data_IF_075492014434
#
_entry.id   IF_075492014434
#
_cell.length_a   1.000
_cell.length_b   1.000
_cell.length_c   1.000
_cell.angle_alpha   90.00
_cell.angle_beta   90.00
_cell.angle_gamma   90.00
#
_symmetry.space_group_name_H-M   'P 1'
#
loop_
_entity.id
_entity.type
_entity.pdbx_description
1 polymer ?
#
# COMPACT_ATOMS: atom_id res chain seq x y z
N UNK A 1 67.36 5.52 -15.55
CA UNK A 1 67.85 4.68 -14.97
C UNK A 1 67.28 4.02 -13.70
N UNK A 2 67.13 2.84 -13.30
CA UNK A 2 67.08 1.84 -14.17
C UNK A 2 66.04 0.70 -13.22
N UNK A 3 65.09 -0.03 -14.34
CA UNK A 3 64.46 -1.04 -13.78
C UNK A 3 65.35 -2.43 -13.31
N UNK A 4 65.00 -3.20 -12.39
CA UNK A 4 65.19 -4.78 -12.90
C UNK A 4 63.76 -5.50 -13.22
N UNK A 5 63.90 -6.47 -14.00
CA UNK A 5 62.88 -7.64 -14.47
C UNK A 5 63.48 -8.65 -13.45
N UNK A 6 62.60 -9.79 -13.31
CA UNK A 6 62.67 -10.89 -13.19
C UNK A 6 61.46 -11.88 -13.63
N UNK A 7 61.25 -12.42 -14.20
CA UNK A 7 60.41 -13.65 -14.63
C UNK A 7 60.72 -15.19 -14.74
N UNK A 8 59.88 -15.88 -14.21
CA UNK A 8 59.81 -17.26 -14.59
C UNK A 8 58.81 -18.21 -13.46
N UNK A 9 57.21 -18.50 -14.75
CA UNK A 9 57.48 -19.42 -14.85
C UNK A 9 56.73 -20.77 -14.56
N UNK A 10 55.88 -21.31 -14.44
CA UNK A 10 55.27 -22.26 -13.67
C UNK A 10 53.55 -22.32 -14.20
N UNK A 11 53.49 -22.93 -15.37
CA UNK A 11 52.15 -24.05 -15.54
C UNK A 11 52.61 -25.38 -15.92
N UNK A 12 51.93 -26.76 -15.95
CA UNK A 12 50.96 -26.45 -16.05
C UNK A 12 49.87 -27.70 -15.57
N UNK A 13 48.81 -28.05 -15.51
CA UNK A 13 48.25 -29.20 -16.32
C UNK A 13 46.15 -29.40 -16.84
N UNK A 14 45.71 -29.43 -17.76
CA UNK A 14 44.32 -30.21 -18.27
C UNK A 14 43.62 -30.23 -17.32
N UNK A 15 42.29 -29.81 -17.61
CA UNK A 15 41.69 -30.99 -18.50
C UNK A 15 40.16 -30.36 -18.98
N UNK A 16 40.03 -30.71 -20.67
CA UNK A 16 38.81 -30.40 -21.28
C UNK A 16 37.80 -31.60 -21.19
N UNK A 17 36.10 -30.65 -21.19
CA UNK A 17 35.51 -31.89 -21.92
C UNK A 17 33.75 -31.32 -21.11
N UNK A 18 32.85 -30.43 -21.74
CA UNK A 18 32.06 -30.72 -23.11
C UNK A 18 31.47 -29.99 -24.30
N UNK A 19 31.75 -29.97 -25.30
CA UNK A 19 30.62 -29.10 -26.64
C UNK A 19 29.66 -30.15 -27.11
N UNK A 20 28.72 -29.88 -27.28
CA UNK A 20 27.73 -30.28 -28.26
C UNK A 20 26.64 -30.28 -27.71
N UNK A 21 25.11 -29.46 -28.42
CA UNK A 21 25.48 -29.13 -30.27
C UNK A 21 23.95 -27.99 -30.17
N UNK A 22 23.78 -27.41 -30.65
CA UNK A 22 23.09 -27.12 -31.93
C UNK A 22 21.67 -27.41 -31.95
N UNK A 23 21.01 -26.52 -32.18
CA UNK A 23 20.98 -25.28 -33.29
C UNK A 23 19.72 -25.13 -33.77
N UNK A 24 19.03 -23.59 -34.30
CA UNK A 24 17.81 -23.37 -34.87
C UNK A 24 18.09 -21.94 -35.15
N UNK A 25 18.48 -21.29 -35.95
CA UNK A 25 18.59 -20.21 -36.77
C UNK A 25 16.81 -20.26 -37.39
N UNK A 26 16.11 -19.42 -38.30
CA UNK A 26 16.59 -18.09 -38.82
C UNK A 26 15.43 -16.60 -38.44
N UNK A 27 15.95 -15.39 -38.37
CA UNK A 27 16.44 -14.48 -39.08
C UNK A 27 14.93 -13.90 -39.87
N UNK A 28 14.26 -12.50 -39.40
CA UNK A 28 14.35 -11.72 -40.54
C UNK A 28 14.31 -10.14 -39.83
N UNK A 29 15.18 -9.53 -40.31
CA UNK A 29 14.69 -7.96 -40.20
C UNK A 29 15.43 -6.84 -39.74
N UNK A 30 16.12 -5.79 -39.69
CA UNK A 30 16.75 -5.06 -38.64
C UNK A 30 15.71 -3.95 -38.58
N UNK A 31 15.59 -3.28 -36.76
CA UNK A 31 15.08 -2.54 -36.43
C UNK A 31 15.13 -2.11 -35.02
N UNK A 32 16.34 -0.91 -34.40
CA UNK A 32 15.58 -0.21 -33.58
C UNK A 32 15.84 -0.61 -32.22
N UNK A 33 17.18 -0.47 -31.70
CA UNK A 33 17.63 0.26 -30.43
C UNK A 33 16.57 -0.61 -28.94
N UNK A 34 17.02 -1.85 -28.82
CA UNK A 34 16.49 -2.49 -27.23
C UNK A 34 16.96 -2.05 -25.86
N UNK A 35 16.70 -0.62 -25.23
CA UNK A 35 16.91 -0.15 -23.55
C UNK A 35 17.10 -1.13 -23.06
N UNK A 36 17.72 -2.55 -22.41
CA UNK A 36 17.62 -2.81 -20.96
C UNK A 36 17.65 -2.17 -19.92
N UNK A 37 16.69 -2.51 -18.58
CA UNK A 37 16.84 -2.09 -17.71
C UNK A 37 17.61 -1.84 -16.75
N UNK A 38 18.54 -1.31 -16.15
CA UNK A 38 19.76 -1.61 -15.39
C UNK A 38 19.93 -2.92 -14.11
N UNK A 39 20.33 -3.59 -13.86
CA UNK A 39 20.56 -4.86 -12.76
C UNK A 39 21.07 -4.27 -11.56
N UNK A 40 20.56 -4.02 -10.44
CA UNK A 40 21.01 -3.08 -9.18
C UNK A 40 22.02 -4.67 -8.43
N UNK A 41 23.18 -3.76 -8.23
CA UNK A 41 23.98 -4.73 -7.14
C UNK A 41 23.67 -4.42 -5.61
N UNK A 42 23.31 -5.19 -4.91
CA UNK A 42 24.19 -5.13 -3.67
C UNK A 42 22.63 -6.03 -2.93
N UNK A 43 22.19 -6.93 -3.02
CA UNK A 43 21.63 -8.01 -2.70
C UNK A 43 22.78 -8.86 -1.48
N UNK A 44 22.41 -9.76 -0.27
CA UNK A 44 23.04 -10.34 -0.21
C UNK A 44 23.23 -11.71 -0.75
N UNK A 45 24.16 -12.31 -0.70
CA UNK A 45 24.70 -13.72 -1.61
C UNK A 45 23.79 -14.46 -1.35
N UNK A 46 22.79 -14.85 -2.35
CA UNK A 46 21.99 -16.06 -2.73
C UNK A 46 22.35 -17.35 -3.60
N UNK A 47 23.14 -18.06 -2.54
CA UNK A 47 23.45 -19.23 -3.33
C UNK A 47 22.48 -19.87 -4.07
N UNK A 48 22.66 -20.12 -5.05
CA UNK A 48 21.96 -21.59 -5.84
C UNK A 48 21.88 -22.60 -5.07
N UNK A 49 20.29 -23.06 -4.17
CA UNK A 49 20.04 -24.45 -3.97
C UNK A 49 19.67 -24.83 -5.23
N UNK A 50 20.11 -25.68 -5.83
CA UNK A 50 19.16 -26.53 -6.45
C UNK A 50 18.61 -28.02 -5.48
N UNK A 51 17.95 -27.56 -5.02
CA UNK A 51 16.28 -28.79 -4.44
C UNK A 51 15.36 -28.51 -4.63
N UNK A 52 14.21 -29.65 -4.87
CA UNK A 52 13.05 -30.01 -5.09
C UNK A 52 11.93 -29.35 -4.57
N UNK A 53 10.54 -29.17 -4.87
CA UNK A 53 9.88 -28.56 -4.74
C UNK A 53 8.94 -28.78 -3.45
N UNK A 54 8.76 -27.88 -2.59
CA UNK A 54 7.70 -27.65 -1.80
C UNK A 54 7.13 -26.62 -1.19
N UNK A 55 5.73 -27.15 -1.67
CA UNK A 55 4.56 -25.98 -0.95
C UNK A 55 5.06 -24.44 -1.68
N UNK A 56 3.72 -24.14 -2.68
CA UNK A 56 3.77 -22.96 -3.58
C UNK A 56 3.55 -21.68 -2.42
N UNK A 57 4.03 -20.82 -2.18
CA UNK A 57 3.60 -20.02 -0.90
C UNK A 57 2.12 -18.89 -1.89
N UNK A 58 0.88 -19.01 -1.27
CA UNK A 58 -0.04 -18.33 -1.33
C UNK A 58 0.36 -17.15 -1.66
N UNK A 59 0.07 -16.15 -3.08
CA UNK A 59 0.21 -14.58 -3.08
C UNK A 59 -1.36 -13.80 -2.53
N UNK A 60 -0.95 -12.86 -2.03
CA UNK A 60 -1.86 -12.14 -1.78
C UNK A 60 -3.19 -11.68 -1.97
N UNK A 61 -2.99 -11.94 -3.69
CA UNK A 61 -4.36 -11.78 -4.57
C UNK A 61 -5.10 -12.77 -3.74
N UNK A 62 -5.74 -13.94 -2.65
CA UNK A 62 -6.69 -13.85 -2.08
C UNK A 62 -7.32 -12.95 -1.03
N UNK A 63 -6.44 -12.73 -0.36
CA UNK A 63 -7.45 -11.55 0.23
C UNK A 63 -8.21 -10.67 -0.26
N UNK A 64 -7.33 -10.30 -1.25
CA UNK A 64 -8.42 -9.31 -2.35
C UNK A 64 -9.32 -9.73 -2.35
N UNK A 65 -9.25 -11.24 -2.85
CA UNK A 65 -10.60 -11.93 -3.23
C UNK A 65 -11.71 -11.87 -1.97
N UNK A 66 -11.12 -11.77 -0.99
CA UNK A 66 -11.93 -11.63 0.78
C UNK A 66 -12.52 -10.32 0.64
N UNK A 67 -11.99 -9.45 0.54
CA UNK A 67 -12.78 -8.13 -0.18
C UNK A 67 -13.16 -8.09 -1.19
N UNK A 68 -13.44 -8.60 -2.09
CA UNK A 68 -14.35 -8.47 -3.71
C UNK A 68 -15.34 -8.79 -2.85
N UNK A 69 -16.41 -7.53 -2.56
CA UNK A 69 -17.55 -8.02 -2.78
C UNK A 69 -18.33 -7.15 -4.19
N UNK A 70 -19.17 -7.68 -4.82
CA UNK A 70 -18.91 -7.15 -6.26
C UNK A 70 -19.65 -5.48 -6.59
N UNK A 71 -19.02 -4.31 -6.33
CA UNK A 71 -19.25 -3.46 -6.92
C UNK A 71 -17.72 -3.69 -7.91
N UNK A 72 -17.69 -3.33 -9.28
CA UNK A 72 -16.70 -3.10 -10.15
C UNK A 72 -15.58 -4.32 -10.17
N UNK A 73 -15.24 -5.05 -11.11
CA UNK A 73 -13.76 -5.71 -11.32
C UNK A 73 -13.06 -5.48 -10.97
N UNK A 74 -12.84 -4.64 -10.64
CA UNK A 74 -11.13 -4.02 -9.79
C UNK A 74 -11.15 -3.13 -8.58
N UNK A 75 -10.46 -3.26 -7.82
CA UNK A 75 -10.86 -2.26 -6.71
C UNK A 75 -10.22 -1.18 -6.83
N UNK A 76 -11.02 0.11 -6.78
CA UNK A 76 -10.33 1.40 -6.93
C UNK A 76 -9.14 2.15 -6.34
N UNK A 77 -8.86 1.71 -5.00
CA UNK A 77 -7.94 2.00 -4.33
C UNK A 77 -6.48 1.17 -5.19
N UNK A 78 -6.24 -0.08 -5.78
CA UNK A 78 -5.58 -0.52 -6.60
C UNK A 78 -5.10 -0.44 -7.59
N UNK A 79 -6.24 0.59 -7.88
CA UNK A 79 -6.57 0.73 -9.69
C UNK A 79 -4.91 2.14 -9.45
N UNK A 80 -5.36 3.25 -8.49
CA UNK A 80 -4.84 4.18 -9.05
C UNK A 80 -2.94 4.05 -9.08
N UNK A 81 -3.09 3.22 -7.72
CA UNK A 81 -1.29 2.95 -7.50
C UNK A 81 -0.89 2.33 -8.94
N UNK A 82 -1.80 1.53 -9.06
CA UNK A 82 -1.23 0.18 -10.17
C UNK A 82 -0.93 0.57 -11.87
N UNK A 83 -2.74 1.84 -12.07
CA UNK A 83 -2.47 2.51 -13.36
C UNK A 83 -1.22 3.24 -13.40
N UNK A 84 -0.47 4.04 -12.30
CA UNK A 84 0.37 4.69 -12.12
C UNK A 84 1.96 3.93 -12.31
N UNK A 85 2.36 3.40 -11.72
CA UNK A 85 3.45 2.46 -11.54
C UNK A 85 3.41 0.73 -11.35
N UNK A 86 3.99 -0.09 -11.81
CA UNK A 86 4.93 -1.10 -11.80
C UNK A 86 5.25 -1.51 -10.76
N UNK A 87 5.20 -2.48 -9.81
CA UNK A 87 5.57 -2.62 -8.33
C UNK A 87 6.25 -4.24 -8.11
N UNK A 88 7.13 -4.24 -7.79
CA UNK A 88 8.23 -5.67 -7.50
C UNK A 88 7.60 -6.28 -6.61
N UNK A 89 7.25 -7.60 -6.46
CA UNK A 89 6.59 -8.20 -5.59
C UNK A 89 6.86 -8.33 -3.72
N UNK A 90 7.95 -7.63 -3.73
CA UNK A 90 9.05 -7.21 -2.12
C UNK A 90 8.38 -6.28 -1.91
N UNK A 91 7.84 -5.18 -2.40
CA UNK A 91 7.92 -3.94 -2.40
C UNK A 91 7.63 -3.29 -0.61
N UNK A 92 6.43 -4.07 -0.14
CA UNK A 92 6.10 -4.17 0.56
C UNK A 92 6.91 -4.25 2.16
N UNK A 93 7.68 -5.57 1.92
CA UNK A 93 8.70 -5.89 2.76
C UNK A 93 10.13 -4.58 2.98
N UNK A 94 10.46 -4.04 1.40
CA UNK A 94 11.15 -3.11 1.56
C UNK A 94 10.85 -1.72 2.59
N UNK A 95 9.45 -1.47 2.53
CA UNK A 95 9.33 -0.32 3.07
C UNK A 95 9.19 -0.79 4.88
N UNK A 96 8.96 -1.73 4.80
CA UNK A 96 8.84 -2.52 6.55
C UNK A 96 10.19 -2.23 7.18
N UNK A 97 11.32 -2.84 6.23
CA UNK A 97 12.20 -2.40 6.67
C UNK A 97 12.68 -1.28 7.04
N UNK A 98 12.29 -0.12 6.86
CA UNK A 98 12.92 1.44 7.20
C UNK A 98 11.60 2.08 7.85
N UNK A 99 10.66 1.62 8.08
CA UNK A 99 9.53 1.90 8.89
C UNK A 99 9.72 1.94 10.05
N UNK A 100 9.33 3.01 11.00
CA UNK A 100 9.11 2.92 12.62
C UNK A 100 8.14 1.91 12.80
N UNK A 101 8.43 0.90 13.81
CA UNK A 101 7.43 0.01 14.01
C UNK A 101 6.15 0.83 14.47
N UNK A 102 5.27 -0.12 13.56
CA UNK A 102 3.65 0.79 13.62
C UNK A 102 3.06 -0.79 13.73
N UNK A 103 1.53 -0.87 13.96
CA UNK A 103 0.99 -2.44 13.89
C UNK A 103 0.41 -2.49 12.67
N UNK A 104 0.84 -3.02 11.31
CA UNK A 104 0.24 -3.40 10.19
C UNK A 104 -0.47 -4.33 10.00
N UNK A 105 -0.62 -5.39 11.14
CA UNK A 105 -1.41 -6.35 10.81
C UNK A 105 -0.38 -7.34 10.68
N UNK A 106 -1.49 -9.29 10.09
CA UNK A 106 -0.50 -10.02 9.88
C UNK A 106 0.44 -10.05 8.40
N UNK A 107 1.64 -9.98 8.73
CA UNK A 107 2.23 -9.87 7.33
C UNK A 107 2.32 -8.20 6.33
N UNK A 108 2.49 -7.54 7.41
CA UNK A 108 1.97 -6.12 6.88
C UNK A 108 1.25 -5.66 5.92
N UNK A 109 0.19 -6.92 5.76
CA UNK A 109 -1.01 -6.76 4.49
C UNK A 109 -1.65 -5.51 4.69
N UNK A 110 -1.94 -4.37 5.90
CA UNK A 110 -2.63 -3.52 5.58
C UNK A 110 -1.78 -1.61 5.64
N UNK A 111 -0.58 -2.81 5.54
CA UNK A 111 0.57 -1.45 5.16
C UNK A 111 0.30 -0.98 3.55
N UNK A 112 0.47 -1.85 3.07
CA UNK A 112 -0.35 -2.06 1.50
C UNK A 112 -1.63 -1.30 1.09
N UNK A 113 -2.62 -1.68 1.48
CA UNK A 113 -3.94 -0.62 1.69
C UNK A 113 -3.95 0.94 2.03
N UNK A 114 -2.69 0.90 3.20
CA UNK A 114 -2.76 2.49 3.34
C UNK A 114 -1.81 3.47 2.69
N UNK A 115 -0.71 2.46 1.69
CA UNK A 115 -0.32 3.25 0.52
C UNK A 115 -0.70 3.19 -0.63
N UNK A 116 -1.91 2.19 -0.78
CA UNK A 116 -2.80 2.45 -2.27
C UNK A 116 -4.03 4.14 -1.28
N UNK A 117 -4.62 4.21 -0.42
CA UNK A 117 -5.32 4.80 0.23
C UNK A 117 -4.45 6.43 -0.26
N UNK A 118 -3.11 6.27 0.95
CA UNK A 118 -2.22 7.74 0.91
C UNK A 118 -1.58 8.20 -0.67
N UNK A 119 -1.45 7.21 -1.53
CA UNK A 119 -1.29 7.96 -2.78
C UNK A 119 -2.38 7.97 -3.54
N UNK A 120 -3.48 7.86 -3.34
CA UNK A 120 -4.48 8.41 -4.28
C UNK A 120 -4.83 10.12 -3.71
N UNK A 121 -4.46 10.07 -2.11
CA UNK A 121 -4.85 10.95 -1.64
C UNK A 121 -3.69 12.35 -2.19
N UNK A 122 -2.07 11.76 -2.00
CA UNK A 122 -1.37 12.76 -2.59
C UNK A 122 -1.37 13.10 -4.05
N UNK A 123 -1.86 12.50 -5.18
CA UNK A 123 -2.25 12.28 -5.68
C UNK A 123 -3.37 13.55 -6.10
N UNK A 124 -4.70 13.31 -5.94
CA UNK A 124 -5.61 13.96 -5.57
C UNK A 124 -5.35 15.86 -5.54
N UNK A 125 -4.37 16.05 -4.90
CA UNK A 125 -3.51 17.28 -3.65
C UNK A 125 -2.96 17.84 -4.78
N UNK A 126 -2.42 17.03 -5.67
CA UNK A 126 -0.92 16.91 -6.60
C UNK A 126 0.16 17.46 -5.87
N UNK A 127 0.53 16.72 -5.11
CA UNK A 127 1.88 16.58 -3.88
C UNK A 127 2.89 15.70 -4.40
N UNK A 128 2.81 14.91 -5.37
CA UNK A 128 3.73 14.24 -5.99
C UNK A 128 4.51 15.02 -6.95
N UNK A 129 6.30 15.09 -6.66
CA UNK A 129 7.29 16.10 -7.11
C UNK A 129 7.31 15.29 -8.60
N UNK A 130 7.55 15.57 -9.66
CA UNK A 130 7.23 15.24 -10.84
C UNK A 130 9.12 16.20 -11.53
N UNK A 131 9.89 15.11 -11.85
CA UNK A 131 11.00 16.01 -12.36
C UNK A 131 10.70 16.43 -13.47
N UNK A 132 11.39 17.72 -14.17
CA UNK A 132 10.88 18.55 -14.97
C UNK A 132 11.63 17.74 -16.43
N UNK A 133 12.58 17.15 -16.23
CA UNK A 133 13.19 16.27 -17.13
C UNK A 133 12.22 14.92 -17.74
N UNK A 134 10.97 14.63 -16.88
CA UNK A 134 10.60 13.48 -16.69
C UNK A 134 11.18 12.17 -16.67
N UNK A 135 12.47 12.21 -15.62
CA UNK A 135 13.35 11.04 -15.52
C UNK A 135 12.44 10.31 -14.32
N UNK A 136 11.96 11.34 -12.80
CA UNK A 136 11.48 9.97 -11.82
C UNK A 136 10.15 11.01 -11.38
N UNK A 137 9.15 10.33 -10.15
CA UNK A 137 8.36 10.85 -9.26
C UNK A 137 8.75 10.52 -8.03
N UNK A 138 8.62 11.79 -7.07
CA UNK A 138 8.68 11.26 -5.69
C UNK A 138 7.36 11.73 -4.96
N UNK A 139 6.98 10.73 -4.44
CA UNK A 139 5.76 10.41 -3.47
C UNK A 139 6.30 10.23 -1.66
N UNK A 140 5.65 11.31 -0.84
CA UNK A 140 6.10 11.25 0.48
C UNK A 140 4.74 10.13 1.16
N UNK A 141 4.99 9.64 1.27
CA UNK A 141 4.21 7.79 1.87
C UNK A 141 3.73 8.71 3.33
N UNK A 142 2.92 9.19 3.24
CA UNK A 142 1.69 10.59 4.56
C UNK A 142 2.48 10.65 4.94
N UNK A 143 2.47 10.24 6.77
CA UNK A 143 3.18 10.47 8.18
C UNK A 143 4.22 9.40 8.05
N UNK A 144 4.41 8.67 7.63
CA UNK A 144 5.26 7.24 7.74
C UNK A 144 6.80 7.98 7.98
N UNK A 145 7.20 7.57 8.74
CA UNK A 145 8.75 8.19 9.25
C UNK A 145 9.62 6.71 9.68
N UNK A 146 10.85 6.94 9.50
CA UNK A 146 12.08 5.69 9.81
C UNK A 146 12.12 5.92 11.62
N UNK A 147 12.84 5.02 12.33
CA UNK A 147 12.90 4.84 13.59
C UNK A 147 13.56 5.97 13.91
N UNK A 148 14.10 6.95 13.41
CA UNK A 148 15.29 7.93 13.57
C UNK A 148 14.71 9.73 13.40
N UNK A 149 12.98 9.19 12.88
CA UNK A 149 12.06 10.31 12.82
C UNK A 149 12.29 10.80 11.34
N UNK A 150 12.67 10.41 10.30
CA UNK A 150 13.43 10.61 8.68
C UNK A 150 12.08 10.43 7.77
N UNK A 151 10.98 11.10 7.26
CA UNK A 151 10.47 11.30 6.11
C UNK A 151 10.60 10.36 5.09
N UNK A 152 9.71 9.43 4.81
CA UNK A 152 9.94 7.90 3.69
C UNK A 152 9.59 8.87 2.73
N UNK A 153 10.26 8.60 1.13
CA UNK A 153 9.25 8.71 0.18
C UNK A 153 10.11 7.29 -0.87
N UNK A 154 8.43 7.36 -1.45
CA UNK A 154 8.56 6.60 -3.00
C UNK A 154 9.20 6.70 -4.18
N UNK A 155 9.81 6.21 -4.72
CA UNK A 155 10.98 6.74 -5.38
C UNK A 155 10.67 6.20 -6.94
N UNK A 156 9.88 6.69 -7.87
CA UNK A 156 9.49 6.19 -9.09
C UNK A 156 10.67 6.39 -10.05
N UNK A 157 10.56 5.64 -11.44
CA UNK A 157 11.35 5.90 -12.17
C UNK A 157 10.53 5.78 -13.38
N UNK A 158 10.38 6.61 -14.73
CA UNK A 158 9.84 6.44 -15.95
C UNK A 158 9.79 5.19 -16.58
N UNK A 159 8.78 4.30 -16.86
CA UNK A 159 8.81 3.67 -17.52
C UNK A 159 9.12 3.14 -18.65
N UNK A 160 9.90 3.29 -19.81
CA UNK A 160 10.31 3.34 -21.40
C UNK A 160 9.50 2.41 -21.85
N UNK A 161 8.45 1.61 -21.26
CA UNK A 161 7.94 0.35 -22.10
C UNK A 161 6.33 1.10 -22.33
N UNK A 162 5.69 0.98 -24.07
CA UNK A 162 5.12 1.52 -24.71
C UNK A 162 3.65 1.08 -23.56
N UNK A 163 3.53 -0.69 -23.08
CA UNK A 163 2.57 -0.62 -22.84
C UNK A 163 2.41 -0.88 -21.56
N UNK A 164 1.47 -0.49 -20.45
CA UNK A 164 1.38 -0.85 -19.27
C UNK A 164 1.45 0.85 -18.55
N UNK A 165 2.15 0.68 -16.68
CA UNK A 165 1.88 2.23 -15.89
C UNK A 165 3.38 2.64 -16.40
N UNK A 166 3.37 4.02 -16.42
CA UNK A 166 3.94 5.47 -17.03
C UNK A 166 5.48 4.69 -15.87
N UNK A 167 5.32 4.39 -14.68
CA UNK A 167 6.17 3.94 -13.74
C UNK A 167 6.40 2.95 -13.45
N UNK A 168 7.75 2.82 -12.19
CA UNK A 168 8.55 2.01 -11.74
C UNK A 168 8.64 2.38 -10.71
N UNK A 169 8.31 1.65 -9.54
CA UNK A 169 8.81 1.69 -7.99
C UNK A 169 10.02 1.26 -7.85
N UNK A 170 11.06 1.98 -7.77
CA UNK A 170 12.53 1.26 -8.06
C UNK A 170 12.76 1.03 -6.07
N UNK A 171 11.90 1.75 -5.34
CA UNK A 171 12.25 1.84 -3.62
C UNK A 171 11.82 2.94 -3.07
N UNK A 172 12.20 2.54 -1.42
CA UNK A 172 11.96 3.72 -0.85
C UNK A 172 13.45 4.42 -0.08
N UNK A 173 13.13 5.97 -0.02
CA UNK A 173 14.48 6.58 0.37
C UNK A 173 13.82 7.88 0.94
N UNK A 174 15.03 8.18 1.86
CA UNK A 174 15.48 9.37 2.52
C UNK A 174 15.82 10.37 2.39
N UNK A 175 15.31 11.49 2.24
CA UNK A 175 16.25 12.88 2.01
C UNK A 175 16.50 13.62 2.87
N UNK A 176 17.62 13.14 3.28
CA UNK A 176 18.17 14.16 4.91
C UNK A 176 19.07 15.54 4.05
N UNK A 177 19.45 15.25 3.40
CA UNK A 177 20.69 16.63 2.76
C UNK A 177 19.62 16.87 1.45
N UNK A 178 18.41 16.57 1.15
CA UNK A 178 17.98 17.13 -0.19
C UNK A 178 18.48 16.81 -1.16
N UNK A 179 18.76 15.63 -1.21
CA UNK A 179 20.22 15.26 -2.81
C UNK A 179 19.57 13.50 -3.04
N UNK A 180 18.47 13.58 -3.93
CA UNK A 180 18.18 12.41 -4.23
C UNK A 180 19.59 12.03 -5.22
N UNK A 181 19.95 10.73 -5.00
CA UNK A 181 20.92 10.31 -5.17
C UNK A 181 20.31 8.71 -6.14
N UNK A 182 20.89 8.77 -7.71
CA UNK A 182 20.16 8.02 -8.32
C UNK A 182 21.61 7.23 -9.08
N UNK A 183 21.48 6.06 -9.57
CA UNK A 183 22.62 5.57 -10.71
C UNK A 183 22.23 5.29 -12.18
N UNK A 184 22.95 6.14 -12.88
CA UNK A 184 22.75 6.17 -14.40
C UNK A 184 22.94 4.31 -14.98
N UNK A 185 23.17 4.24 -16.12
CA UNK A 185 22.80 3.34 -16.93
C UNK A 185 24.19 3.46 -16.97
N UNK A 186 25.55 3.91 -16.98
CA UNK A 186 26.42 3.71 -17.38
C UNK A 186 27.50 3.43 -15.87
N UNK A 187 26.47 3.30 -14.81
CA UNK A 187 27.00 3.28 -13.80
C UNK A 187 27.19 4.38 -13.02
N UNK A 188 27.31 5.48 -13.27
CA UNK A 188 27.11 6.92 -12.82
C UNK A 188 26.69 7.20 -11.50
N UNK A 189 26.80 7.50 -10.68
CA UNK A 189 25.88 8.18 -9.29
C UNK A 189 25.94 9.46 -9.67
N UNK A 190 24.63 9.67 -10.01
CA UNK A 190 24.07 11.51 -10.09
C UNK A 190 23.19 11.67 -8.83
N UNK A 191 23.93 13.01 -8.01
CA UNK A 191 22.71 13.44 -7.49
C UNK A 191 22.60 15.30 -7.71
N UNK A 192 20.46 14.95 -7.72
CA UNK A 192 20.00 16.31 -7.65
C UNK A 192 19.30 16.29 -6.45
N UNK A 193 19.73 17.96 -6.16
CA UNK A 193 18.91 19.04 -5.13
C UNK A 193 18.27 18.85 -5.42
N UNK A 194 16.67 18.46 -4.74
CA UNK A 194 15.59 18.19 -4.32
C UNK A 194 15.54 19.98 -3.69
N UNK A 195 15.03 20.91 -4.01
CA UNK A 195 15.02 21.89 -3.42
C UNK A 195 13.76 22.02 -2.24
N UNK A 196 12.58 21.50 -2.71
CA UNK A 196 11.11 21.49 -2.10
C UNK A 196 11.03 19.78 -1.92
N UNK A 197 11.27 18.71 -1.56
CA UNK A 197 11.02 17.50 -1.57
C UNK A 197 9.35 17.41 -1.17
N UNK A 198 8.92 16.77 -1.68
CA UNK A 198 7.09 16.57 -1.45
C UNK A 198 6.46 16.57 0.07
N UNK A 199 5.63 17.32 0.28
CA UNK A 199 5.29 17.37 1.66
C UNK A 199 4.43 16.55 2.03
N UNK A 200 4.00 15.96 2.85
CA UNK A 200 2.58 14.60 3.42
C UNK A 200 1.35 15.70 2.98
N UNK A 201 0.36 15.19 1.91
CA UNK A 201 -1.12 15.28 1.67
C UNK A 201 -0.98 16.14 3.22
N UNK A 202 -2.08 17.25 3.00
CA UNK A 202 -2.77 18.59 3.99
C UNK A 202 -3.86 17.40 4.47
N UNK A 203 -4.32 17.21 5.67
CA UNK A 203 -5.40 16.59 6.18
C UNK A 203 -6.39 17.77 6.40
N UNK A 204 -6.67 18.43 5.76
CA UNK A 204 -7.95 19.34 5.65
C UNK A 204 -9.47 18.79 5.71
N UNK A 205 -9.48 18.44 6.70
CA UNK A 205 -10.34 17.13 7.18
C UNK A 205 -11.98 17.70 7.13
N UNK A 206 -12.51 17.84 6.17
CA UNK A 206 -14.28 18.32 6.19
C UNK A 206 -14.92 17.87 7.66
N UNK A 207 -15.81 19.03 8.19
CA UNK A 207 -16.45 18.76 9.46
C UNK A 207 -17.64 17.74 8.46
N UNK A 208 -17.96 16.65 10.17
CA UNK A 208 -19.04 15.73 10.09
C UNK A 208 -19.81 16.93 9.90
N UNK A 209 -21.09 16.82 8.79
CA UNK A 209 -22.98 17.20 9.11
C UNK A 209 -23.03 16.60 10.10
N UNK A 210 -23.21 16.99 11.42
CA UNK A 210 -25.03 16.92 12.19
C UNK A 210 -26.06 16.99 11.34
N UNK A 211 -26.09 15.60 10.63
CA UNK A 211 -27.81 15.76 9.89
C UNK A 211 -28.19 15.04 10.69
N UNK A 212 -29.63 15.53 11.28
CA UNK A 212 -30.39 14.89 12.30
C UNK A 212 -31.31 14.28 11.74
N UNK A 213 -31.29 13.52 10.90
CA UNK A 213 -31.70 12.64 10.37
C UNK A 213 -30.57 10.90 10.60
N UNK A 214 -30.89 10.06 10.80
CA UNK A 214 -30.38 8.92 10.89
C UNK A 214 -29.79 8.28 10.06
N UNK A 215 -28.27 7.49 10.15
CA UNK A 215 -28.23 7.17 8.45
C UNK A 215 -28.99 5.65 8.44
N UNK A 216 -29.08 5.64 6.84
CA UNK A 216 -29.66 4.72 6.48
C UNK A 216 -28.53 3.39 6.17
N UNK A 217 -28.96 2.17 6.99
CA UNK A 217 -28.02 1.02 6.51
C UNK A 217 -28.48 0.08 5.72
N UNK A 218 -27.36 0.02 4.62
CA UNK A 218 -27.43 -1.11 3.50
C UNK A 218 -27.47 -2.49 3.97
N UNK A 219 -28.65 -3.15 5.11
CA UNK A 219 -28.89 -4.32 5.44
C UNK A 219 -28.48 -5.37 4.16
N UNK A 220 -29.20 -4.90 2.99
CA UNK A 220 -28.97 -6.34 1.78
C UNK A 220 -27.55 -6.31 1.63
N UNK A 221 -27.30 -5.35 1.41
CA UNK A 221 -25.13 -5.93 1.14
C UNK A 221 -25.11 -6.36 2.63
N UNK A 222 -24.65 -5.75 3.73
CA UNK A 222 -24.13 -6.23 4.60
C UNK A 222 -24.56 -7.90 5.02
N UNK A 223 -25.91 -8.05 5.28
CA UNK A 223 -26.20 -9.90 5.30
C UNK A 223 -25.97 -10.64 4.19
N UNK A 224 -25.66 -10.38 2.57
CA UNK A 224 -25.39 -10.94 1.42
C UNK A 224 -23.51 -11.43 1.75
N UNK A 225 -23.01 -10.52 1.90
CA UNK A 225 -21.28 -9.95 2.04
C UNK A 225 -20.32 -10.34 3.37
N UNK A 226 -21.44 -9.80 4.80
CA UNK A 226 -20.59 -9.96 5.63
C UNK A 226 -21.32 -10.28 6.81
N UNK A 227 -22.37 -11.24 6.63
CA UNK A 227 -22.79 -11.83 7.91
C UNK A 227 -21.90 -12.48 8.63
N UNK A 228 -21.22 -13.66 8.32
CA UNK A 228 -20.47 -14.84 8.41
C UNK A 228 -19.55 -14.46 9.66
N UNK A 229 -18.98 -12.84 9.37
CA UNK A 229 -18.12 -11.87 9.92
C UNK A 229 -18.83 -11.11 10.87
N UNK A 230 -20.05 -10.78 10.82
CA UNK A 230 -20.74 -10.41 11.99
C UNK A 230 -21.28 -11.99 12.90
N UNK A 231 -21.76 -12.52 12.65
CA UNK A 231 -22.00 -13.98 13.38
C UNK A 231 -20.45 -14.49 14.43
N UNK A 232 -19.48 -14.21 13.32
CA UNK A 232 -18.51 -15.00 14.27
C UNK A 232 -17.94 -14.00 15.71
N UNK A 233 -18.64 -12.31 15.51
CA UNK A 233 -18.68 -11.29 16.67
C UNK A 233 -19.64 -11.47 17.81
N UNK A 234 -21.06 -11.59 17.05
CA UNK A 234 -22.45 -11.77 17.82
C UNK A 234 -22.98 -13.24 17.54
N UNK A 235 -22.42 -13.83 17.99
CA UNK A 235 -23.06 -15.07 17.53
C UNK A 235 -24.55 -15.24 18.73
N UNK A 236 -25.39 -16.50 17.90
CA UNK A 236 -26.80 -16.86 18.33
C UNK A 236 -27.57 -15.86 17.95
N UNK A 237 -27.90 -14.82 17.43
CA UNK A 237 -28.42 -13.89 17.27
C UNK A 237 -29.60 -13.74 16.56
N UNK A 238 -30.89 -13.86 16.18
CA UNK A 238 -31.72 -13.85 14.88
C UNK A 238 -31.45 -12.62 14.52
N UNK A 239 -31.48 -12.61 13.23
CA UNK A 239 -31.43 -12.03 12.06
C UNK A 239 -32.10 -10.10 12.32
N UNK A 240 -33.30 -10.46 12.50
CA UNK A 240 -34.07 -9.25 13.11
C UNK A 240 -33.24 -8.88 14.22
N UNK A 241 -32.76 -9.22 16.00
CA UNK A 241 -32.36 -8.85 16.52
C UNK A 241 -30.67 -8.14 16.30
N UNK A 242 -30.33 -9.01 15.17
CA UNK A 242 -28.71 -8.20 14.84
C UNK A 242 -29.26 -6.98 13.84
N UNK A 243 -29.74 -7.14 13.54
CA UNK A 243 -30.19 -5.81 12.70
C UNK A 243 -30.77 -4.41 13.76
N UNK A 244 -31.39 -4.47 14.82
CA UNK A 244 -31.74 -3.87 15.50
C UNK A 244 -30.63 -3.64 16.76
N UNK A 245 -29.76 -4.01 17.18
CA UNK A 245 -28.51 -4.51 17.56
C UNK A 245 -27.36 -3.08 16.69
N UNK A 246 -26.99 -3.45 15.89
CA UNK A 246 -26.45 -2.74 14.95
C UNK A 246 -27.09 -1.35 14.52
N UNK A 247 -28.70 -1.06 14.00
CA UNK A 247 -29.04 -0.09 14.08
C UNK A 247 -28.80 1.23 15.44
N UNK A 248 -29.18 0.54 16.51
CA UNK A 248 -28.76 0.95 17.55
C UNK A 248 -27.42 1.46 18.20
N UNK A 249 -26.55 0.82 17.76
CA UNK A 249 -25.28 1.13 17.51
C UNK A 249 -25.00 2.05 16.73
N UNK A 250 -25.17 2.13 15.53
CA UNK A 250 -24.93 3.10 14.07
C UNK A 250 -25.55 4.86 15.15
N UNK A 251 -26.86 4.38 15.84
CA UNK A 251 -27.68 5.55 16.29
C UNK A 251 -26.91 5.80 17.52
N UNK A 252 -26.10 5.71 18.23
CA UNK A 252 -25.34 6.08 19.26
C UNK A 252 -24.44 6.42 18.60
N UNK A 253 -23.52 6.01 18.21
CA UNK A 253 -22.04 6.20 17.38
C UNK A 253 -22.28 7.83 16.87
N UNK A 254 -23.37 7.77 15.65
CA UNK A 254 -23.98 9.37 14.89
C UNK A 254 -23.89 10.06 15.91
N UNK A 255 -25.25 10.17 17.06
CA UNK A 255 -25.26 11.37 17.90
C UNK A 255 -23.83 11.19 18.58
N UNK A 256 -22.45 11.13 18.71
CA UNK A 256 -21.77 11.53 19.66
C UNK A 256 -20.58 11.16 18.46
N UNK A 257 -20.92 11.23 17.13
CA UNK A 257 -19.60 11.83 16.16
C UNK A 257 -18.69 12.69 16.05
N UNK A 258 -19.12 14.28 16.74
CA UNK A 258 -18.38 15.03 16.83
C UNK A 258 -17.32 14.60 18.09
N UNK A 259 -17.51 13.48 18.36
CA UNK A 259 -16.11 13.43 19.13
C UNK A 259 -15.41 11.54 18.84
N UNK A 260 -16.30 11.18 18.21
CA UNK A 260 -16.13 9.81 17.98
C UNK A 260 -15.84 9.40 16.72
N UNK A 261 -15.91 9.94 15.57
CA UNK A 261 -16.22 10.10 14.36
C UNK A 261 -14.21 10.41 13.73
N UNK A 262 -14.14 8.81 13.16
CA UNK A 262 -12.55 9.08 12.60
C UNK A 262 -12.62 9.16 11.11
N UNK A 263 -12.18 10.27 10.75
CA UNK A 263 -11.88 10.32 9.13
C UNK A 263 -10.84 9.44 8.39
N UNK A 264 -11.47 8.97 7.43
CA UNK A 264 -10.81 8.06 6.54
C UNK A 264 -10.30 8.27 4.82
N UNK A 265 -9.64 8.33 4.42
CA UNK A 265 -9.80 8.17 3.16
C UNK A 265 -10.01 6.99 2.04
N UNK A 266 -10.58 6.70 1.24
CA UNK A 266 -11.23 5.82 0.10
C UNK A 266 -11.65 6.06 -1.33
N UNK A 267 -11.13 5.53 -2.17
CA UNK A 267 -12.20 5.66 -3.60
C UNK A 267 -11.92 7.14 -3.75
N UNK A 268 -10.72 7.99 -3.62
CA UNK A 268 -10.63 9.45 -3.92
C UNK A 268 -11.43 10.16 -3.36
N UNK A 269 -12.30 9.87 -1.72
CA UNK A 269 -13.12 10.59 -1.56
C UNK A 269 -12.74 10.30 0.10
N UNK A 270 -13.37 11.59 1.40
CA UNK A 270 -13.36 11.77 2.39
C UNK A 270 -14.67 10.38 2.72
N UNK A 271 -13.91 9.87 3.55
CA UNK A 271 -15.30 9.13 4.43
C UNK A 271 -15.05 9.53 6.08
N UNK A 272 -16.62 9.45 6.70
CA UNK A 272 -16.28 9.35 8.36
C UNK A 272 -16.60 7.90 8.54
N UNK A 273 -16.03 7.73 9.63
CA UNK A 273 -16.02 5.99 10.32
C UNK A 273 -17.05 6.44 11.65
N UNK A 274 -17.49 5.53 12.31
CA UNK A 274 -17.82 5.74 13.29
C UNK A 274 -17.82 4.15 13.81
N UNK A 275 -17.40 4.33 14.75
CA UNK A 275 -16.72 2.97 15.77
C UNK A 275 -17.90 2.45 16.61
N UNK A 276 -18.27 1.13 16.09
CA UNK A 276 -19.38 0.68 17.18
C UNK A 276 -18.63 -0.49 17.97
N UNK A 277 -19.13 0.01 19.37
CA UNK A 277 -18.89 -0.85 20.32
C UNK A 277 -20.39 -1.78 20.68
N UNK A 278 -20.23 -2.79 20.77
CA UNK A 278 -21.64 -3.66 20.73
C UNK A 278 -21.46 -4.24 22.08
N UNK A 279 -20.39 -5.04 22.05
CA UNK A 279 -20.20 -6.14 22.95
C UNK A 279 -19.10 -5.41 24.20
N UNK A 280 -18.98 -4.62 24.21
CA UNK A 280 -18.21 -4.02 25.77
C UNK A 280 -18.34 -2.18 25.68
N UNK A 281 -17.89 -1.52 26.80
CA UNK A 281 -18.42 -0.26 27.53
C UNK A 281 -16.93 0.64 26.84
N UNK A 282 -15.78 -0.39 26.68
CA UNK A 282 -14.69 0.23 27.00
C UNK A 282 -14.38 0.87 25.52
N UNK A 283 -15.06 2.12 25.36
CA UNK A 283 -14.63 2.50 23.90
C UNK A 283 -13.02 3.31 23.69
N UNK A 284 -12.50 3.14 24.59
CA UNK A 284 -10.68 3.08 23.85
C UNK A 284 -10.38 1.91 23.74
N UNK A 285 -10.80 0.56 23.69
CA UNK A 285 -10.58 -0.31 23.05
C UNK A 285 -10.91 -0.39 21.80
N UNK A 286 -10.53 -1.58 20.84
CA UNK A 286 -11.13 -1.57 19.46
C UNK A 286 -12.25 -1.74 19.47
N UNK A 287 -13.24 -1.38 18.32
CA UNK A 287 -14.87 -1.41 18.38
C UNK A 287 -14.72 -2.86 17.55
N UNK A 288 -16.02 -3.48 17.75
CA UNK A 288 -16.69 -4.62 17.28
C UNK A 288 -16.47 -4.26 15.93
N UNK A 289 -17.27 -3.53 15.46
CA UNK A 289 -16.97 -2.53 13.60
C UNK A 289 -16.87 -1.33 13.54
N UNK A 290 -16.91 -1.08 12.39
CA UNK A 290 -16.69 0.42 11.75
C UNK A 290 -17.56 0.33 10.81
N UNK A 291 -18.22 1.50 11.40
CA UNK A 291 -19.50 1.89 10.03
C UNK A 291 -18.94 2.97 8.82
N UNK A 292 -18.81 2.72 8.07
CA UNK A 292 -18.08 4.31 7.22
C UNK A 292 -19.53 4.84 6.72
N UNK A 293 -19.36 6.25 6.51
CA UNK A 293 -20.82 7.16 6.31
C UNK A 293 -20.30 8.12 5.68
N UNK A 294 -21.15 7.61 4.61
CA UNK A 294 -21.31 8.53 2.99
C UNK A 294 -22.36 9.85 3.42
N UNK A 295 -22.33 10.74 2.38
CA UNK A 295 -23.40 11.51 2.34
C UNK A 295 -24.19 10.77 1.23
N UNK A 296 -25.58 10.69 1.81
CA UNK A 296 -26.44 9.96 0.53
C UNK A 296 -26.52 10.67 -0.37
N UNK A 297 -26.51 10.64 -1.75
CA UNK A 297 -26.84 10.82 -3.17
C UNK A 297 -27.82 12.27 -3.46
N UNK A 298 -28.98 12.06 -2.68
CA UNK A 298 -29.78 13.04 -2.32
C UNK A 298 -29.27 14.76 -1.24
N UNK A 299 -28.23 14.23 -0.96
CA UNK A 299 -27.68 14.99 0.70
C UNK A 299 -28.44 15.25 1.43
N UNK A 300 -29.55 14.31 1.48
CA UNK A 300 -30.74 15.00 2.82
C UNK A 300 -30.26 13.62 3.50
N UNK A 301 -29.13 13.10 3.93
CA UNK A 301 -28.73 12.15 4.88
C UNK A 301 -27.53 11.62 5.00
N UNK A 302 -27.30 10.50 5.49
CA UNK A 302 -25.89 8.96 5.48
C UNK A 302 -26.52 8.15 5.18
N UNK A 303 -25.89 7.59 4.41
CA UNK A 303 -25.84 5.75 4.02
C UNK A 303 -24.64 4.99 4.81
N UNK A 304 -25.18 4.03 5.30
CA UNK A 304 -23.93 3.19 5.75
C UNK A 304 -24.25 2.08 4.88
N UNK A 305 -22.90 1.80 4.07
CA UNK A 305 -22.96 0.88 2.77
C UNK A 305 -22.24 -0.86 3.03
N UNK A 306 -21.90 -0.61 4.15
CA UNK A 306 -21.26 -1.49 4.49
C UNK A 306 -20.59 -1.49 6.34
N UNK A 307 -20.57 -2.82 6.59
CA UNK A 307 -19.58 -2.97 8.09
C UNK A 307 -18.81 -3.03 8.20
N UNK A 308 -17.02 -2.69 8.32
CA UNK A 308 -16.02 -3.01 8.29
C UNK A 308 -15.43 -3.49 9.90
N UNK A 309 -14.46 -5.02 9.59
CA UNK A 309 -13.79 -5.09 10.84
C UNK A 309 -12.67 -4.01 11.09
N UNK A 310 -12.56 -3.50 12.38
CA UNK A 310 -11.45 -2.72 12.65
C UNK A 310 -10.08 -2.37 12.09
N UNK A 311 -9.42 -3.65 11.90
CA UNK A 311 -8.36 -3.83 11.12
C UNK A 311 -8.31 -3.37 9.63
N UNK A 312 -9.61 -3.60 9.26
CA UNK A 312 -9.89 -3.13 7.66
C UNK A 312 -10.49 -1.82 7.62
N UNK A 313 -10.56 -1.28 8.81
CA UNK A 313 -10.58 0.74 8.55
C UNK A 313 -9.34 1.02 9.01
N UNK A 314 -8.65 0.23 10.04
CA UNK A 314 -7.02 1.18 10.48
C UNK A 314 -6.56 1.73 8.89
N UNK A 315 -6.06 1.17 8.21
CA UNK A 315 -5.14 1.67 6.68
C UNK A 315 -5.94 2.59 6.34
N UNK A 316 -7.57 2.82 6.16
CA UNK A 316 -7.89 4.26 5.23
C UNK A 316 -8.29 5.10 6.16
N UNK A 317 -8.01 5.24 7.76
CA UNK A 317 -8.43 5.96 8.24
C UNK A 317 -6.37 6.67 8.93
N UNK A 318 -5.50 5.25 9.21
CA UNK A 318 -4.42 5.73 9.39
C UNK A 318 -3.74 6.85 7.90
N UNK A 319 -4.37 6.52 6.68
CA UNK A 319 -3.88 7.51 5.58
C UNK A 319 -3.83 8.91 5.44
N UNK A 320 -5.02 9.36 6.25
CA UNK A 320 -4.84 10.89 6.67
C UNK A 320 -4.72 10.95 8.28
N UNK A 321 -4.28 10.20 9.07
CA UNK A 321 -3.61 10.65 10.60
C UNK A 321 -2.52 11.04 10.43
N UNK A 322 -2.24 12.38 11.39
CA UNK A 322 -1.08 12.43 11.64
C UNK A 322 -0.35 11.48 12.14
N UNK A 323 -1.15 10.74 13.49
CA UNK A 323 -0.50 9.55 13.79
C UNK A 323 -1.22 8.90 14.04
N UNK A 324 -1.10 7.54 15.02
CA UNK A 324 -1.83 6.24 14.68
C UNK A 324 -2.50 6.78 16.53
N UNK A 325 -2.14 7.25 17.24
CA UNK A 325 -2.79 7.06 18.62
C UNK A 325 -3.82 6.73 19.21
N UNK A 326 -4.95 7.03 18.55
CA UNK A 326 -6.80 7.19 18.52
C UNK A 326 -7.31 6.43 17.73
N UNK A 327 -6.79 5.50 16.76
CA UNK A 327 -6.62 4.35 16.11
C UNK A 327 -5.79 3.06 16.55
N UNK A 328 -4.49 3.11 17.19
CA UNK A 328 -4.01 1.67 17.10
C UNK A 328 -4.21 0.81 17.54
N UNK A 329 -5.86 0.70 18.80
CA UNK A 329 -6.42 -0.82 18.82
C UNK A 329 -7.07 -1.14 17.56
N UNK A 330 -7.36 -0.84 16.45
CA UNK A 330 -8.28 -1.47 15.82
C UNK A 330 -6.79 -2.10 14.73
N UNK A 331 -5.89 -1.90 14.92
CA UNK A 331 -4.34 -2.74 13.84
C UNK A 331 -4.19 -3.69 15.07
N UNK A 332 -5.45 -4.47 15.57
CA UNK A 332 -5.39 -5.76 15.85
C UNK A 332 -6.14 -6.58 14.90
N UNK A 333 -6.18 -7.65 14.63
CA UNK A 333 -6.94 -8.80 14.62
C UNK A 333 -7.34 -9.86 15.60
N UNK A 334 -8.78 -9.82 15.87
CA UNK A 334 -9.10 -10.85 16.60
C UNK A 334 -9.32 -12.00 16.65
N UNK A 335 -8.16 -12.49 17.38
CA UNK A 335 -7.77 -14.08 17.49
C UNK A 335 -8.86 -15.10 16.90
#
# INVERSE_FOLDING_TARGET
>A
MSTPTTRMRGLPSKGWGALAALDLHEAIGPGEGEVMPPRVRNAPVVERDEHQPVGRPMPARRLFDALRVPMATVDPLTETLGKFAHFPDDWIQKLVVRLAPEPWGERDTWLEYYCHANFGHALRQERLLHDPEGRFVLWRVGSLETTDGRAIHGYFVRNSRRYGPPYFLVGFVTLDDGILRFQNHDRTVMGIRIATPPTSPKHVIPAYRDLHTMPSVNWQHILETRIDRIRARLPNLPDKALRWLITAAVADAHKSSDRRAVPGWFDGEYQWMLPLHITQENVSAAPDFVAPVRLADDGEGYTIPTLLEPWMAYPLARAIAPDNRGIASWATTID
#
